data_IF_591792175155
#
_entry.id   IF_591792175155
#
_cell.length_a   1.000
_cell.length_b   1.000
_cell.length_c   1.000
_cell.angle_alpha   90.00
_cell.angle_beta   90.00
_cell.angle_gamma   90.00
#
_symmetry.space_group_name_H-M   'P 1'
#
loop_
_entity.id
_entity.type
_entity.pdbx_description
1 polymer ?
#
# COMPACT_ATOMS: atom_id res chain seq x y z
N UNK A 1 -15.26 5.83 8.07
CA UNK A 1 -14.54 6.51 7.54
C UNK A 1 -13.49 6.53 7.15
N UNK A 2 -13.21 7.12 5.99
CA UNK A 2 -11.65 7.38 5.49
C UNK A 2 -10.61 8.02 6.30
N UNK A 3 -9.73 7.50 6.87
CA UNK A 3 -8.31 7.91 7.87
C UNK A 3 -7.57 8.89 7.13
N UNK A 4 -6.96 9.70 6.53
CA UNK A 4 -6.83 10.83 5.64
C UNK A 4 -5.11 9.93 5.59
N UNK A 5 -4.71 9.79 7.63
CA UNK A 5 -3.37 9.39 7.53
C UNK A 5 -3.30 7.51 6.44
N UNK A 6 -4.25 6.95 6.50
CA UNK A 6 -3.54 5.99 5.55
C UNK A 6 -3.78 6.52 4.26
N UNK A 7 -4.36 7.41 3.72
CA UNK A 7 -4.36 7.41 2.58
C UNK A 7 -3.05 8.20 1.75
N UNK A 8 -2.46 9.14 2.67
CA UNK A 8 -0.93 9.73 2.91
C UNK A 8 -0.11 8.47 2.65
N UNK A 9 -0.26 7.83 3.53
CA UNK A 9 0.95 6.83 3.51
C UNK A 9 0.78 5.90 2.33
N UNK A 10 -0.62 5.62 1.62
CA UNK A 10 -0.22 4.48 0.70
C UNK A 10 0.16 5.40 -0.21
N UNK A 11 0.03 6.99 -0.80
CA UNK A 11 0.05 7.93 -1.54
C UNK A 11 1.59 7.83 -1.61
N UNK A 12 2.35 7.96 -0.08
CA UNK A 12 3.96 8.26 -0.50
C UNK A 12 4.43 6.93 -0.56
N UNK A 13 4.13 6.15 -0.05
CA UNK A 13 4.33 4.57 -0.63
C UNK A 13 4.80 4.80 -2.27
N UNK A 14 3.64 4.79 -2.77
CA UNK A 14 3.44 4.64 -3.74
C UNK A 14 4.20 5.55 -4.90
N UNK A 15 4.52 6.92 -4.38
CA UNK A 15 5.44 8.07 -4.95
C UNK A 15 6.48 7.18 -4.89
N UNK A 16 7.15 6.74 -3.65
CA UNK A 16 8.59 6.25 -3.21
C UNK A 16 9.04 5.05 -4.09
N UNK A 17 8.22 4.39 -3.88
CA UNK A 17 8.23 2.97 -5.03
C UNK A 17 8.23 3.26 -6.76
N UNK A 18 7.66 4.32 -7.17
CA UNK A 18 7.47 4.00 -8.14
C UNK A 18 8.55 5.25 -8.81
N UNK A 19 9.50 5.99 -8.00
CA UNK A 19 10.64 6.71 -8.65
C UNK A 19 11.64 5.47 -8.31
N UNK A 20 11.47 5.11 -7.20
CA UNK A 20 13.06 3.84 -7.45
C UNK A 20 13.21 2.83 -8.31
N UNK A 21 11.83 2.46 -8.95
CA UNK A 21 11.78 1.61 -10.14
C UNK A 21 11.60 1.98 -11.63
N UNK A 22 11.82 3.40 -11.49
CA UNK A 22 12.32 4.04 -12.35
C UNK A 22 13.84 4.30 -12.27
N UNK A 23 14.25 4.51 -11.21
CA UNK A 23 15.54 4.78 -11.36
C UNK A 23 16.51 3.13 -11.75
N UNK A 24 16.09 1.84 -11.34
CA UNK A 24 16.08 1.14 -11.43
C UNK A 24 16.16 0.75 -12.89
N UNK A 25 15.18 1.01 -13.29
CA UNK A 25 15.02 0.66 -15.07
C UNK A 25 16.04 1.73 -15.84
N UNK A 26 15.86 2.87 -15.42
CA UNK A 26 16.91 3.46 -15.90
C UNK A 26 18.42 2.71 -16.17
N UNK A 27 18.84 2.85 -14.74
CA UNK A 27 19.86 1.53 -14.82
C UNK A 27 20.25 0.03 -15.62
N UNK A 28 19.40 0.00 -16.27
CA UNK A 28 19.14 -1.22 -16.93
C UNK A 28 18.64 -2.91 -15.89
N UNK A 29 18.15 -2.37 -14.89
CA UNK A 29 17.80 -3.30 -13.88
C UNK A 29 16.77 -3.57 -14.01
N UNK A 30 15.96 -3.85 -14.80
CA UNK A 30 15.10 -4.22 -14.58
C UNK A 30 14.20 -5.30 -14.41
N UNK A 31 14.57 -6.48 -13.86
CA UNK A 31 14.08 -7.85 -12.65
C UNK A 31 14.06 -6.58 -11.43
N UNK A 32 15.06 -6.23 -10.54
CA UNK A 32 15.19 -4.95 -8.85
C UNK A 32 14.02 -4.23 -9.53
N UNK A 33 13.24 -3.25 -10.89
CA UNK A 33 12.69 -2.60 -10.95
C UNK A 33 11.39 -3.32 -10.51
N UNK A 34 11.04 -4.61 -11.42
CA UNK A 34 9.77 -5.42 -10.89
C UNK A 34 9.86 -5.76 -9.66
N UNK A 35 10.80 -6.19 -8.84
CA UNK A 35 10.85 -6.61 -7.80
C UNK A 35 10.25 -5.39 -6.68
N UNK A 36 10.95 -3.93 -6.73
CA UNK A 36 10.29 -3.43 -5.96
C UNK A 36 8.86 -2.62 -6.25
N UNK A 37 8.70 -2.79 -7.37
CA UNK A 37 7.18 -2.99 -7.48
C UNK A 37 6.20 -3.52 -6.93
N UNK A 38 6.49 -4.86 -7.28
CA UNK A 38 6.16 -5.99 -6.29
C UNK A 38 6.21 -5.86 -4.84
N UNK A 39 7.38 -5.64 -3.97
CA UNK A 39 6.97 -5.29 -3.09
C UNK A 39 5.88 -3.89 -2.50
N UNK A 40 5.89 -2.94 -3.23
CA UNK A 40 5.54 -2.06 -2.80
C UNK A 40 4.05 -2.10 -3.05
N UNK A 41 3.16 -2.94 -4.20
CA UNK A 41 2.00 -3.55 -3.83
C UNK A 41 1.41 -4.13 -2.65
N UNK A 42 2.70 -5.34 -2.59
CA UNK A 42 2.34 -5.79 -1.05
C UNK A 42 2.31 -5.27 0.06
N UNK A 43 3.02 -4.24 0.49
CA UNK A 43 3.53 -3.44 1.46
C UNK A 43 1.68 -2.77 1.64
N UNK A 44 0.91 -2.00 0.24
CA UNK A 44 0.07 -1.72 0.38
C UNK A 44 -1.02 -2.20 0.69
N UNK A 45 -1.31 -3.41 0.24
CA UNK A 45 -2.34 -4.14 0.55
C UNK A 45 -2.23 -4.44 1.73
N UNK A 46 -0.82 -5.04 2.50
CA UNK A 46 -0.96 -5.19 4.12
C UNK A 46 -1.47 -4.25 4.52
N UNK A 47 -0.94 -2.64 4.17
CA UNK A 47 -1.73 -1.55 5.11
C UNK A 47 -3.18 -1.36 4.81
N UNK A 48 -3.94 -2.24 3.57
CA UNK A 48 -5.29 -1.97 3.23
C UNK A 48 -5.75 -3.08 3.94
N UNK A 49 -5.49 -4.23 4.11
CA UNK A 49 -5.76 -5.17 4.92
C UNK A 49 -6.28 -4.70 6.54
N UNK A 50 -5.32 -4.21 7.13
CA UNK A 50 -5.36 -3.69 7.93
C UNK A 50 -6.64 -2.32 7.88
N UNK A 51 -6.89 -1.69 7.56
CA UNK A 51 -8.08 -1.07 7.57
C UNK A 51 -9.54 -1.74 7.18
N UNK A 52 -9.46 -2.99 6.16
CA UNK A 52 -10.71 -3.72 6.28
C UNK A 52 -11.13 -4.39 7.10
N UNK A 53 -9.81 -4.64 8.40
CA UNK A 53 -10.58 -5.26 9.77
C UNK A 53 -11.22 -4.22 10.84
N UNK A 54 -10.64 -3.25 10.28
CA UNK A 54 -11.08 -2.05 11.08
C UNK A 54 -12.44 -1.46 10.77
N UNK A 55 -13.08 -2.24 9.57
CA UNK A 55 -14.41 -1.62 8.67
C UNK A 55 -15.07 -3.00 9.45
N UNK A 56 -14.62 -4.20 9.64
CA UNK A 56 -15.30 -5.30 9.97
C UNK A 56 -15.73 -5.23 11.79
N UNK A 57 -14.59 -4.61 12.52
CA UNK A 57 -14.91 -4.29 13.92
C UNK A 57 -15.95 -3.51 14.02
N UNK A 58 -16.03 -2.25 12.69
CA UNK A 58 -17.24 -1.11 13.27
C UNK A 58 -18.60 -1.76 12.78
N UNK A 59 -18.20 -3.10 11.25
CA UNK A 59 -19.73 -3.16 11.92
C UNK A 59 -20.36 -4.29 12.24
N UNK A 60 -19.76 -5.44 12.79
CA UNK A 60 -19.30 -6.36 13.98
C UNK A 60 -20.35 -5.49 14.90
N UNK A 61 -19.17 -4.20 15.49
CA UNK A 61 -20.18 -3.03 16.72
C UNK A 61 -21.60 -2.75 16.44
N UNK A 62 -21.92 -2.22 15.16
CA UNK A 62 -23.00 -1.72 15.14
C UNK A 62 -24.15 -2.68 15.31
N UNK A 63 -23.65 -4.00 14.57
CA UNK A 63 -24.86 -4.96 14.33
C UNK A 63 -24.59 -6.17 15.78
N UNK A 64 -23.56 -5.84 16.32
CA UNK A 64 -24.01 -6.64 17.97
C UNK A 64 -23.50 -7.90 17.54
N UNK A 65 -22.45 -8.04 16.67
CA UNK A 65 -22.29 -9.59 16.08
C UNK A 65 -21.05 -9.75 17.16
#
# INVERSE_FOLDING_TARGET
MLDIGIILKVAGVGILVSAAAQILSKSGRDEQSMLVTIAGIVVVLIMLVGEIEKLFELVCSVFGF
#
